data_IF_942115064343
#
_entry.id   IF_942115064343
#
_cell.length_a   1.000
_cell.length_b   1.000
_cell.length_c   1.000
_cell.angle_alpha   90.00
_cell.angle_beta   90.00
_cell.angle_gamma   90.00
#
_symmetry.space_group_name_H-M   'P 1'
#
loop_
_entity.id
_entity.type
_entity.pdbx_description
1 polymer ?
#
# COMPACT_ATOMS: atom_id res chain seq x y z
N UNK A 1 8.79 24.79 -20.88
CA UNK A 1 7.64 23.77 -20.28
C UNK A 1 7.69 22.82 -21.43
N UNK A 2 7.82 21.44 -20.66
CA UNK A 2 7.98 20.60 -21.56
C UNK A 2 6.38 19.97 -22.13
N UNK A 3 5.43 20.04 -21.47
CA UNK A 3 3.54 20.10 -21.81
C UNK A 3 3.01 21.66 -21.55
N UNK A 4 2.02 21.43 -22.74
CA UNK A 4 1.28 22.91 -22.55
C UNK A 4 -0.23 22.45 -22.54
N UNK A 5 -0.99 23.46 -22.43
CA UNK A 5 -2.75 23.47 -22.28
C UNK A 5 -3.11 22.15 -21.33
N UNK A 6 -3.90 21.13 -21.09
CA UNK A 6 -4.50 20.39 -20.77
C UNK A 6 -3.52 18.86 -20.25
N UNK A 7 -2.51 19.33 -21.34
CA UNK A 7 -1.12 17.65 -20.98
C UNK A 7 -0.41 18.37 -19.97
N UNK A 8 -0.52 19.92 -19.62
CA UNK A 8 0.58 20.29 -18.63
C UNK A 8 -0.42 20.29 -17.02
N UNK A 9 -1.82 20.20 -17.13
CA UNK A 9 -2.21 19.72 -15.83
C UNK A 9 -2.20 18.52 -15.74
N UNK A 10 -2.53 17.27 -16.83
CA UNK A 10 -2.26 16.18 -16.66
C UNK A 10 -0.57 15.42 -15.82
N UNK A 11 0.90 16.40 -16.29
CA UNK A 11 1.92 15.77 -16.05
C UNK A 11 1.33 16.56 -14.19
N UNK A 12 0.97 17.65 -14.15
CA UNK A 12 0.66 18.32 -12.69
C UNK A 12 0.18 17.32 -12.00
N UNK A 13 -0.66 16.80 -12.03
CA UNK A 13 -1.63 15.68 -11.61
C UNK A 13 -1.30 14.54 -11.34
N UNK A 14 0.00 13.94 -12.08
CA UNK A 14 0.78 13.14 -11.78
C UNK A 14 1.75 13.06 -10.94
N UNK A 15 2.71 14.14 -10.98
CA UNK A 15 3.36 15.06 -10.51
C UNK A 15 3.11 15.04 -8.39
N UNK A 16 2.07 15.53 -8.50
CA UNK A 16 1.48 16.22 -7.44
C UNK A 16 1.18 14.80 -6.39
N UNK A 17 0.41 13.42 -6.72
CA UNK A 17 -0.07 12.30 -6.76
C UNK A 17 0.94 11.81 -6.17
N UNK A 18 1.80 11.48 -6.91
CA UNK A 18 3.25 10.71 -6.97
C UNK A 18 3.65 11.19 -5.39
N UNK A 19 3.87 12.40 -5.47
CA UNK A 19 5.01 13.35 -4.13
C UNK A 19 3.96 13.06 -3.28
N UNK A 20 2.62 13.02 -3.14
CA UNK A 20 1.60 12.82 -1.70
C UNK A 20 1.68 11.33 -1.63
N UNK A 21 1.33 10.64 -2.52
CA UNK A 21 0.83 9.30 -2.23
C UNK A 21 1.56 8.31 -2.29
N UNK A 22 3.11 8.34 -3.31
CA UNK A 22 3.48 7.11 -3.68
C UNK A 22 3.02 6.47 -5.13
N UNK A 23 2.20 7.27 -5.28
CA UNK A 23 1.27 6.08 -6.58
C UNK A 23 0.80 7.28 -7.41
N UNK A 24 0.60 6.94 -8.72
CA UNK A 24 -0.07 7.51 -9.61
C UNK A 24 -1.47 7.43 -9.94
N UNK A 25 -2.01 8.23 -9.69
CA UNK A 25 -3.91 7.66 -9.92
C UNK A 25 -3.88 6.82 -10.91
N UNK A 26 -4.87 5.92 -10.58
CA UNK A 26 -5.24 5.11 -11.45
C UNK A 26 -6.29 5.22 -12.56
N UNK A 27 -7.36 6.17 -11.85
CA UNK A 27 -8.86 6.40 -12.34
C UNK A 27 -8.93 7.96 -11.99
N UNK A 28 -8.50 9.25 -12.85
CA UNK A 28 -9.29 10.57 -12.62
C UNK A 28 -10.34 11.10 -12.17
N UNK A 29 -10.95 10.05 -12.37
CA UNK A 29 -12.94 10.16 -12.07
C UNK A 29 -12.67 10.29 -10.65
N UNK A 30 -11.62 9.95 -9.81
CA UNK A 30 -11.66 9.86 -8.27
C UNK A 30 -10.81 11.15 -7.48
N UNK A 31 -10.19 11.98 -8.41
CA UNK A 31 -9.87 13.11 -8.08
C UNK A 31 -10.25 14.23 -7.15
N UNK A 32 -10.22 14.75 -6.00
CA UNK A 32 -10.76 15.80 -5.25
C UNK A 32 -10.80 17.06 -6.32
N UNK A 33 -11.93 17.64 -6.43
CA UNK A 33 -12.06 18.54 -7.27
C UNK A 33 -11.75 20.41 -6.89
N UNK A 34 -10.79 20.00 -5.64
CA UNK A 34 -10.13 21.17 -5.03
C UNK A 34 -8.83 20.64 -5.03
N UNK A 35 -8.00 19.70 -5.81
CA UNK A 35 -7.24 19.69 -6.41
C UNK A 35 -6.81 19.82 -7.66
N UNK A 36 -8.04 19.99 -8.54
CA UNK A 36 -8.12 20.31 -9.92
C UNK A 36 -8.31 21.67 -9.56
N UNK A 37 -9.00 22.50 -9.33
CA UNK A 37 -9.02 23.62 -9.15
C UNK A 37 -7.68 24.72 -8.89
N UNK A 38 -7.09 24.27 -7.61
CA UNK A 38 -5.87 24.45 -6.99
C UNK A 38 -5.04 24.37 -8.17
N UNK A 39 -4.76 23.28 -8.52
CA UNK A 39 -3.69 23.67 -9.67
C UNK A 39 -4.01 23.70 -11.13
N UNK A 40 -5.20 23.85 -11.74
CA UNK A 40 -5.16 25.02 -13.23
C UNK A 40 -4.99 26.33 -12.10
N UNK A 41 -5.30 26.80 -11.13
CA UNK A 41 -4.89 28.59 -10.63
C UNK A 41 -3.43 28.54 -10.64
N UNK A 42 -2.56 27.56 -10.12
CA UNK A 42 -1.52 27.42 -9.33
C UNK A 42 -0.67 27.56 -11.17
N UNK A 43 -1.53 26.85 -12.20
CA UNK A 43 -0.58 26.98 -13.66
C UNK A 43 -1.08 28.08 -14.10
N UNK A 44 -1.95 29.42 -14.12
CA UNK A 44 -2.71 29.79 -14.59
C UNK A 44 -3.36 29.53 -15.66
N UNK A 45 -4.26 28.58 -15.71
CA UNK A 45 -5.14 28.10 -16.75
C UNK A 45 -6.88 28.07 -16.29
N UNK A 46 -7.55 28.31 -17.02
CA UNK A 46 -8.96 28.52 -16.98
C UNK A 46 -9.65 26.84 -16.62
N UNK A 47 -10.54 27.00 -15.76
CA UNK A 47 -11.55 25.52 -14.90
C UNK A 47 -11.07 24.52 -16.14
N UNK A 48 -10.60 23.85 -15.84
CA UNK A 48 -10.41 22.28 -16.78
C UNK A 48 -11.55 21.14 -16.36
N UNK A 49 -12.16 20.76 -16.62
CA UNK A 49 -13.18 19.51 -16.03
C UNK A 49 -12.16 18.41 -15.91
N UNK A 50 -12.75 17.37 -15.38
CA UNK A 50 -11.60 16.31 -14.90
C UNK A 50 -11.91 15.48 -16.29
N UNK A 51 -13.24 15.21 -17.30
CA UNK A 51 -13.48 14.75 -18.55
C UNK A 51 -12.03 15.41 -19.26
N UNK A 52 -11.76 16.51 -19.59
CA UNK A 52 -10.34 16.96 -20.35
C UNK A 52 -9.61 15.91 -20.13
N UNK A 53 -9.09 16.35 -18.54
CA UNK A 53 -8.20 14.98 -18.61
C UNK A 53 -7.98 13.70 -18.74
N UNK A 54 -9.36 13.09 -18.28
CA UNK A 54 -9.46 11.45 -18.75
C UNK A 54 -9.15 11.55 -20.14
N UNK A 55 -9.68 12.43 -21.18
CA UNK A 55 -9.71 11.83 -22.42
C UNK A 55 -8.27 12.34 -22.88
N UNK A 56 -7.42 13.04 -22.16
CA UNK A 56 -5.93 12.85 -22.84
C UNK A 56 -5.32 11.85 -22.49
N UNK A 57 -5.68 11.08 -21.32
CA UNK A 57 -5.05 9.84 -21.29
C UNK A 57 -5.66 8.40 -21.70
N UNK A 58 -6.98 8.51 -22.67
CA UNK A 58 -7.47 7.71 -24.22
C UNK A 58 -6.24 7.01 -24.43
N UNK A 59 -4.98 7.83 -24.83
CA UNK A 59 -3.68 7.74 -25.29
C UNK A 59 -2.80 7.04 -23.85
N UNK A 60 -2.39 5.74 -24.08
CA UNK A 60 -1.43 5.36 -23.32
C UNK A 60 -0.32 5.75 -23.23
N UNK A 61 0.08 6.22 -24.44
CA UNK A 61 1.80 6.90 -24.35
C UNK A 61 1.83 8.63 -23.82
N UNK A 62 0.73 8.97 -23.91
CA UNK A 62 0.72 10.62 -23.62
C UNK A 62 0.58 10.19 -21.57
N UNK A 63 0.21 9.06 -21.05
CA UNK A 63 -0.07 8.81 -19.89
C UNK A 63 1.24 8.13 -18.94
N UNK A 64 1.54 7.27 -20.27
CA UNK A 64 3.14 6.90 -19.50
C UNK A 64 4.11 7.85 -19.76
N UNK A 65 4.04 8.60 -20.42
CA UNK A 65 5.21 9.91 -20.89
C UNK A 65 5.22 10.84 -19.67
N UNK A 66 3.65 11.45 -19.33
CA UNK A 66 3.95 12.07 -18.13
C UNK A 66 4.09 11.61 -16.82
N UNK A 67 3.92 10.51 -16.36
CA UNK A 67 4.28 9.26 -15.49
C UNK A 67 5.71 9.37 -15.29
N UNK A 68 6.49 8.89 -16.16
CA UNK A 68 7.58 8.83 -16.60
C UNK A 68 8.52 10.08 -16.06
N UNK A 69 7.93 10.88 -16.57
CA UNK A 69 8.62 12.59 -16.36
C UNK A 69 8.32 13.28 -14.97
N UNK A 70 7.16 12.80 -14.17
CA UNK A 70 6.88 12.98 -12.80
C UNK A 70 7.78 11.95 -11.93
N UNK A 71 8.41 10.86 -12.56
CA UNK A 71 8.79 10.23 -11.61
C UNK A 71 10.35 10.64 -11.86
N UNK A 72 10.97 11.10 -12.30
CA UNK A 72 12.11 11.79 -12.49
C UNK A 72 12.37 12.95 -11.98
N UNK A 73 11.41 13.91 -11.87
CA UNK A 73 10.77 15.38 -11.13
C UNK A 73 11.25 14.88 -9.60
N UNK A 74 10.71 14.01 -9.18
CA UNK A 74 10.58 13.61 -7.66
C UNK A 74 11.68 12.48 -7.45
N UNK A 75 12.28 11.95 -8.44
CA UNK A 75 13.11 10.87 -7.86
C UNK A 75 12.37 10.09 -7.28
N UNK A 76 11.46 8.82 -7.89
CA UNK A 76 10.79 7.82 -7.64
C UNK A 76 11.28 6.86 -8.89
N UNK A 77 11.20 5.56 -8.38
CA UNK A 77 11.98 4.02 -9.30
C UNK A 77 10.78 3.57 -9.41
N UNK A 78 10.39 2.87 -10.24
CA UNK A 78 9.33 1.60 -10.19
C UNK A 78 10.05 0.51 -9.47
N UNK A 79 9.46 -0.64 -9.03
CA UNK A 79 9.50 -1.71 -8.87
C UNK A 79 9.78 -2.69 -9.45
N UNK A 80 11.13 -2.93 -10.46
CA UNK A 80 11.52 -3.68 -11.14
C UNK A 80 11.98 -5.09 -10.56
N UNK A 81 12.72 -5.66 -11.79
CA UNK A 81 13.47 -7.20 -10.93
C UNK A 81 14.40 -6.81 -10.29
N UNK A 82 14.99 -6.01 -9.84
CA UNK A 82 16.06 -5.83 -9.27
C UNK A 82 15.91 -5.55 -7.54
N UNK A 83 14.52 -4.53 -7.50
CA UNK A 83 13.87 -4.31 -6.45
C UNK A 83 12.97 -5.22 -6.12
N UNK A 84 12.16 -5.96 -6.71
CA UNK A 84 11.17 -6.34 -6.20
C UNK A 84 11.98 -8.06 -5.02
N UNK A 85 13.16 -8.66 -5.15
CA UNK A 85 13.64 -9.05 -4.10
C UNK A 85 13.63 -8.43 -2.81
N UNK A 86 14.21 -6.88 -2.64
CA UNK A 86 14.20 -6.12 -1.98
C UNK A 86 12.82 -5.73 -0.99
N UNK A 87 12.00 -6.01 -2.15
CA UNK A 87 10.63 -5.73 -1.50
C UNK A 87 9.88 -7.19 -0.84
N UNK A 88 10.57 -8.48 -1.25
CA UNK A 88 9.62 -9.50 -0.86
C UNK A 88 10.41 -9.53 0.53
N UNK A 89 11.85 -9.20 0.54
CA UNK A 89 12.55 -9.53 1.88
C UNK A 89 11.84 -8.40 3.16
N UNK A 90 11.85 -7.29 2.47
CA UNK A 90 11.40 -6.29 3.38
C UNK A 90 9.70 -6.94 4.12
N UNK A 91 9.06 -7.20 2.92
CA UNK A 91 7.56 -7.94 3.44
C UNK A 91 7.53 -9.62 4.41
N UNK A 92 9.00 -9.84 4.65
CA UNK A 92 9.18 -11.07 5.61
C UNK A 92 9.49 -10.36 6.82
N UNK A 93 10.17 -9.06 6.59
CA UNK A 93 10.86 -8.84 7.92
C UNK A 93 9.51 -8.13 8.82
N UNK A 94 8.37 -7.11 7.83
CA UNK A 94 7.67 -6.38 8.06
C UNK A 94 6.31 -7.51 9.07
N UNK A 95 6.70 -8.54 8.16
CA UNK A 95 5.18 -9.58 9.02
C UNK A 95 5.90 -10.11 10.16
N UNK A 96 6.54 -10.20 10.62
CA UNK A 96 7.20 -10.72 11.86
C UNK A 96 6.15 -9.60 12.96
N UNK A 97 6.25 -8.38 12.59
CA UNK A 97 5.46 -7.82 13.86
C UNK A 97 4.26 -7.46 13.59
N UNK A 98 3.46 -7.43 12.54
CA UNK A 98 2.56 -7.13 11.59
C UNK A 98 1.24 -7.89 12.29
N UNK A 99 0.40 -7.45 12.39
CA UNK A 99 -1.12 -8.17 13.76
C UNK A 99 -2.30 -8.37 12.35
N UNK A 100 -2.13 -8.14 11.09
CA UNK A 100 -2.89 -8.32 9.94
C UNK A 100 -2.25 -8.33 8.42
N UNK A 101 -2.83 -8.58 7.52
CA UNK A 101 -2.24 -8.11 6.15
C UNK A 101 -2.49 -7.27 5.86
N UNK A 102 -3.96 -6.47 6.51
CA UNK A 102 -4.01 -4.75 6.03
C UNK A 102 -3.05 -3.81 6.51
N UNK A 103 -2.00 -4.26 8.01
CA UNK A 103 -1.46 -3.82 8.70
C UNK A 103 0.10 -3.75 7.67
N UNK A 104 0.28 -5.10 7.52
CA UNK A 104 1.56 -5.55 7.03
C UNK A 104 1.19 -4.15 5.45
N UNK A 105 0.41 -4.37 4.96
CA UNK A 105 -0.15 -3.43 3.65
C UNK A 105 0.54 -2.37 3.78
N UNK A 106 0.07 -1.51 4.81
CA UNK A 106 0.17 -0.20 5.14
C UNK A 106 1.56 -0.07 5.37
N UNK A 107 2.28 -0.80 6.80
CA UNK A 107 3.90 -0.96 6.68
C UNK A 107 4.65 -0.54 5.30
N UNK A 108 4.43 -1.56 4.91
CA UNK A 108 4.89 -1.74 3.32
C UNK A 108 4.51 -0.71 2.48
N UNK A 109 3.84 0.00 2.21
CA UNK A 109 3.26 1.25 1.47
C UNK A 109 4.31 2.50 2.08
N UNK A 110 4.29 2.49 3.54
CA UNK A 110 5.45 3.40 3.99
C UNK A 110 6.69 3.15 3.84
N UNK A 111 7.64 2.28 3.62
CA UNK A 111 8.32 1.50 3.24
C UNK A 111 9.19 1.23 1.93
N UNK A 112 7.90 1.49 0.41
CA UNK A 112 8.02 1.87 -0.44
C UNK A 112 8.01 3.25 -0.71
N UNK A 113 7.22 3.86 0.22
CA UNK A 113 7.55 5.99 -0.02
C UNK A 113 8.41 6.18 0.64
N UNK A 114 9.23 5.74 1.94
CA UNK A 114 10.40 6.13 2.45
C UNK A 114 11.42 6.14 1.40
N UNK A 115 11.84 5.21 0.61
CA UNK A 115 12.59 4.57 -0.61
C UNK A 115 12.09 5.05 -1.69
N UNK A 116 11.07 5.72 -2.07
CA UNK A 116 10.55 6.64 -3.57
C UNK A 116 10.64 5.52 -4.60
N UNK A 117 10.23 4.63 -3.97
CA UNK A 117 9.60 3.61 -4.70
C UNK A 117 8.00 3.81 -5.03
N UNK A 118 7.47 3.69 -6.33
CA UNK A 118 6.36 3.44 -6.76
C UNK A 118 5.28 2.50 -6.47
N UNK A 119 4.40 2.92 -5.48
CA UNK A 119 3.28 1.80 -5.29
C UNK A 119 2.95 0.88 -5.97
N UNK A 120 3.23 -0.03 -6.19
CA UNK A 120 2.19 -0.95 -6.86
C UNK A 120 1.08 -1.06 -6.84
N UNK A 121 0.60 -1.37 -7.68
CA UNK A 121 -1.07 -1.63 -7.92
C UNK A 121 -1.80 -2.40 -6.67
N UNK A 122 -2.46 -1.98 -6.27
CA UNK A 122 -3.45 -2.48 -4.75
C UNK A 122 -3.22 -4.01 -4.40
N UNK A 123 -3.20 -4.47 -5.54
CA UNK A 123 -3.73 -6.27 -6.01
C UNK A 123 -2.31 -6.91 -5.79
N UNK A 124 -1.57 -6.15 -6.43
CA UNK A 124 -0.44 -7.15 -6.52
C UNK A 124 0.14 -7.02 -4.98
N UNK A 125 0.06 -5.68 -4.46
CA UNK A 125 0.46 -5.32 -3.40
C UNK A 125 0.27 -6.51 -2.11
N UNK A 126 -1.37 -6.09 -2.24
CA UNK A 126 -2.28 -7.16 -1.32
C UNK A 126 -1.83 -8.49 -1.38
N UNK A 127 -1.79 -9.31 -2.84
CA UNK A 127 -0.77 -10.82 -3.08
C UNK A 127 0.25 -11.10 -1.93
N UNK A 128 1.56 -9.95 -2.41
CA UNK A 128 2.43 -9.93 -1.90
C UNK A 128 2.61 -10.02 -0.58
N UNK A 129 1.73 -9.36 0.20
CA UNK A 129 1.43 -9.44 1.66
C UNK A 129 0.94 -10.68 2.30
N UNK A 130 -0.05 -10.95 1.32
CA UNK A 130 -0.42 -12.19 1.92
C UNK A 130 0.32 -13.51 2.25
N UNK A 131 0.87 -13.67 0.89
CA UNK A 131 1.97 -14.36 0.54
C UNK A 131 3.22 -14.60 2.02
N UNK A 132 3.80 -13.68 2.12
CA UNK A 132 4.56 -13.33 3.25
C UNK A 132 3.76 -13.79 4.57
N UNK A 133 3.02 -13.24 4.77
CA UNK A 133 2.16 -13.12 6.28
C UNK A 133 1.81 -15.11 6.84
N UNK A 134 1.61 -15.14 5.48
CA UNK A 134 1.17 -16.83 5.76
C UNK A 134 2.37 -17.73 5.98
N UNK A 135 3.54 -17.07 5.26
CA UNK A 135 4.93 -17.63 5.49
C UNK A 135 5.53 -17.83 6.93
N UNK A 136 5.02 -16.08 7.87
CA UNK A 136 5.47 -16.24 8.24
C UNK A 136 4.63 -17.56 9.68
N UNK A 137 3.31 -17.26 9.66
CA UNK A 137 2.36 -17.76 10.40
C UNK A 137 2.56 -19.17 10.28
N UNK A 138 3.23 -20.14 9.05
CA UNK A 138 3.46 -21.24 9.00
C UNK A 138 5.08 -21.51 9.86
N UNK A 139 6.02 -20.21 9.91
CA UNK A 139 7.39 -20.02 10.35
C UNK A 139 7.03 -20.66 11.30
N UNK A 140 6.26 -19.32 12.07
CA UNK A 140 5.71 -19.79 13.65
C UNK A 140 5.20 -20.89 14.39
N UNK A 141 4.13 -21.67 13.62
CA UNK A 141 3.10 -22.59 13.75
C UNK A 141 4.39 -23.81 13.72
N UNK A 142 5.47 -23.70 12.73
CA UNK A 142 6.28 -24.85 12.60
C UNK A 142 7.57 -24.59 14.07
N UNK A 143 7.93 -23.43 14.42
CA UNK A 143 8.80 -23.02 15.63
C UNK A 143 8.16 -23.62 16.58
N UNK A 144 6.30 -23.15 16.83
CA UNK A 144 5.97 -23.72 18.86
C UNK A 144 5.88 -25.24 18.61
N UNK A 145 5.91 -26.06 17.01
CA UNK A 145 5.77 -27.44 17.02
C UNK A 145 6.72 -27.96 17.47
N UNK A 146 8.27 -27.09 17.49
CA UNK A 146 9.56 -27.89 17.82
C UNK A 146 9.91 -27.46 19.18
N UNK A 147 9.42 -26.44 19.54
CA UNK A 147 9.69 -26.51 20.48
C UNK A 147 8.74 -26.62 22.23
N UNK A 148 7.76 -27.28 21.46
CA UNK A 148 6.23 -27.43 22.66
C UNK A 148 6.45 -28.84 22.25
N UNK A 149 5.73 -29.74 23.30
CA UNK A 149 5.51 -30.92 23.50
C UNK A 149 3.93 -30.73 23.16
N UNK A 150 3.50 -32.09 22.70
CA UNK A 150 1.83 -32.11 22.50
C UNK A 150 0.91 -32.46 23.37
N UNK A 151 1.19 -32.18 24.76
CA UNK A 151 0.37 -31.85 26.05
C UNK A 151 0.40 -30.43 26.06
N UNK A 152 1.65 -29.13 25.99
CA UNK A 152 2.26 -28.37 26.29
C UNK A 152 1.03 -27.37 25.40
N UNK A 153 0.90 -27.84 23.95
CA UNK A 153 0.13 -27.58 23.07
C UNK A 153 -1.48 -27.58 23.43
N UNK A 154 -1.57 -28.95 23.64
CA UNK A 154 -3.05 -28.97 24.21
C UNK A 154 -3.70 -28.06 24.99
N UNK A 155 -2.45 -28.33 26.62
CA UNK A 155 -2.75 -27.15 27.67
C UNK A 155 -3.00 -25.66 27.30
N UNK A 156 -2.07 -24.92 26.47
CA UNK A 156 -2.11 -23.95 25.77
C UNK A 156 -3.67 -23.35 25.15
N UNK A 157 -4.06 -24.47 24.34
CA UNK A 157 -5.33 -24.36 23.46
C UNK A 157 -6.43 -24.45 24.34
N UNK A 158 -6.42 -25.35 25.37
CA UNK A 158 -7.31 -25.40 26.47
C UNK A 158 -7.27 -24.01 27.13
N UNK A 159 -6.40 -23.38 27.52
CA UNK A 159 -6.63 -22.54 28.19
C UNK A 159 -6.45 -21.22 27.39
N UNK A 160 -6.71 -20.91 26.04
CA UNK A 160 -6.70 -19.99 25.14
C UNK A 160 -8.18 -19.85 25.25
N UNK A 161 -8.96 -20.97 24.79
CA UNK A 161 -10.46 -21.34 24.45
C UNK A 161 -11.17 -21.03 25.68
N UNK A 162 -11.05 -21.31 27.16
CA UNK A 162 -11.08 -20.93 28.25
C UNK A 162 -12.07 -19.43 27.86
N UNK A 163 -13.22 -19.61 28.62
CA UNK A 163 -13.97 -18.52 29.05
C UNK A 163 -13.46 -17.78 30.26
N UNK A 164 -12.92 -16.31 30.06
CA UNK A 164 -12.53 -15.56 31.45
C UNK A 164 -13.53 -14.87 32.53
N UNK A 165 -13.20 -15.68 33.42
CA UNK A 165 -14.00 -14.70 34.72
C UNK A 165 -14.12 -13.48 34.60
N UNK A 166 -15.71 -12.69 34.37
CA UNK A 166 -15.32 -11.51 34.04
C UNK A 166 -17.01 -11.14 32.75
N UNK A 167 -17.50 -10.14 33.02
CA UNK A 167 -18.81 -9.63 32.49
C UNK A 167 -18.02 -9.81 30.80
N UNK A 168 -19.25 -10.64 30.24
CA UNK A 168 -18.68 -10.18 28.63
C UNK A 168 -18.54 -11.68 28.37
N UNK A 169 -18.10 -12.59 29.05
CA UNK A 169 -17.92 -14.21 28.43
C UNK A 169 -17.14 -14.45 27.27
N UNK A 170 -16.28 -13.78 27.38
CA UNK A 170 -14.77 -13.44 25.85
C UNK A 170 -13.84 -14.80 26.50
N UNK A 171 -13.75 -15.49 25.55
CA UNK A 171 -12.51 -16.79 25.71
C UNK A 171 -10.98 -15.68 25.85
N UNK A 172 -10.26 -16.11 26.51
CA UNK A 172 -8.67 -15.92 26.66
C UNK A 172 -8.60 -15.22 25.30
N UNK A 173 -8.28 -16.41 24.12
CA UNK A 173 -8.18 -15.51 23.08
C UNK A 173 -8.58 -14.18 22.77
N UNK A 174 -9.89 -14.39 23.02
CA UNK A 174 -10.79 -13.15 22.12
C UNK A 174 -10.08 -11.21 22.73
N UNK A 175 -10.04 -11.64 23.94
CA UNK A 175 -9.58 -11.01 24.94
C UNK A 175 -8.16 -10.39 24.79
N UNK A 176 -7.19 -11.60 24.34
CA UNK A 176 -6.33 -10.98 23.85
C UNK A 176 -6.01 -9.92 22.75
N UNK A 177 -6.97 -10.74 21.81
CA UNK A 177 -7.37 -10.07 20.21
C UNK A 177 -7.64 -8.62 20.20
N UNK A 178 -8.49 -8.32 21.65
CA UNK A 178 -9.09 -6.65 21.80
C UNK A 178 -7.97 -5.59 22.42
N UNK A 179 -7.59 -4.61 21.86
CA UNK A 179 -6.52 -3.79 21.97
C UNK A 179 -7.18 -3.20 23.44
N UNK A 180 -6.68 -2.78 24.32
CA UNK A 180 -6.95 -2.13 25.15
C UNK A 180 -7.67 -0.65 25.03
#
# INVERSE_FOLDING_TARGET
>A
PRFRGTARLGAAVQLVMLRATGRHPDAFSGLPSVLLRYLTSALGMHATDIASVTSLYKDKDTRYEHQLWARERVGFAVVDDTTKPLLADALGELSASAVSVDDLIQQSEHWLFDRRLVLPGDRTLRDMARTAFAEQENAAIAAVRTCASPKQVQAALSHAFSKRSGPGGHTVLEWLRTPP
#
